data_IF_482152113083
#
_entry.id   IF_482152113083
#
_cell.length_a   1.000
_cell.length_b   1.000
_cell.length_c   1.000
_cell.angle_alpha   90.00
_cell.angle_beta   90.00
_cell.angle_gamma   90.00
#
_symmetry.space_group_name_H-M   'P 1'
#
loop_
_entity.id
_entity.type
_entity.pdbx_description
1 polymer ?
#
# COMPACT_ATOMS: atom_id res chain seq x y z
N UNK A 1 20.03 37.67 55.98
CA UNK A 1 19.62 36.63 54.68
C UNK A 1 19.34 37.56 53.41
N UNK A 2 20.65 37.29 52.63
CA UNK A 2 20.44 38.69 51.43
C UNK A 2 19.63 37.53 50.37
N UNK A 3 18.72 37.96 49.46
CA UNK A 3 18.11 37.30 48.35
C UNK A 3 18.64 38.07 47.32
N UNK A 4 19.80 37.28 46.59
CA UNK A 4 20.00 37.24 45.69
C UNK A 4 19.40 37.50 44.12
N UNK A 5 18.41 38.61 44.13
CA UNK A 5 17.82 38.35 42.82
C UNK A 5 18.59 38.02 42.00
N UNK A 6 18.42 36.95 40.85
CA UNK A 6 19.00 36.77 39.77
C UNK A 6 18.73 37.71 38.42
N UNK A 7 19.75 38.56 37.56
CA UNK A 7 19.63 39.62 36.72
C UNK A 7 18.99 38.99 35.53
N UNK A 8 17.18 39.98 35.08
CA UNK A 8 16.89 39.16 34.35
C UNK A 8 17.52 38.92 33.18
N UNK A 9 17.28 37.17 32.62
CA UNK A 9 17.68 37.34 31.02
C UNK A 9 17.30 37.72 30.06
N UNK A 10 18.49 38.08 29.07
CA UNK A 10 18.78 38.35 27.85
C UNK A 10 17.11 38.33 27.09
N UNK A 11 16.63 39.17 26.32
CA UNK A 11 15.45 38.64 25.25
C UNK A 11 15.67 37.79 24.74
N UNK A 12 16.71 37.54 23.90
CA UNK A 12 17.13 36.91 23.03
C UNK A 12 17.48 35.63 23.53
N UNK A 13 17.85 35.12 24.61
CA UNK A 13 18.33 33.77 25.17
C UNK A 13 16.13 33.57 25.34
N UNK A 14 15.26 34.35 25.44
CA UNK A 14 13.99 33.77 25.93
C UNK A 14 13.44 33.72 24.61
N UNK A 15 13.40 34.10 23.44
CA UNK A 15 13.01 34.37 22.36
C UNK A 15 13.54 32.96 21.71
N UNK A 16 15.26 32.67 21.67
CA UNK A 16 15.67 31.41 21.36
C UNK A 16 14.66 30.14 22.16
N UNK A 17 14.54 30.05 23.65
CA UNK A 17 14.00 29.17 23.86
C UNK A 17 12.60 29.04 24.07
N UNK A 18 11.78 30.12 23.78
CA UNK A 18 10.72 29.87 23.12
C UNK A 18 9.98 29.57 21.94
N UNK A 19 11.44 29.79 20.98
CA UNK A 19 11.15 28.97 19.60
C UNK A 19 11.85 27.43 19.46
N UNK A 20 12.65 26.89 20.99
CA UNK A 20 13.20 25.94 20.63
C UNK A 20 11.94 25.29 21.74
N UNK A 21 11.13 26.02 22.73
CA UNK A 21 10.06 25.06 23.11
C UNK A 21 8.95 24.61 22.21
N UNK A 22 8.52 25.75 21.57
CA UNK A 22 8.20 25.25 20.51
C UNK A 22 8.03 24.32 19.46
N UNK A 23 9.13 24.13 19.05
CA UNK A 23 9.73 23.25 18.29
C UNK A 23 9.95 22.00 19.16
N UNK A 24 10.04 21.87 20.52
CA UNK A 24 9.98 20.98 21.25
C UNK A 24 8.24 20.05 21.52
N UNK A 25 7.17 21.18 21.39
CA UNK A 25 5.95 21.13 21.59
C UNK A 25 5.23 20.60 20.41
N UNK A 26 5.56 19.66 19.70
CA UNK A 26 4.86 19.04 18.53
C UNK A 26 3.99 18.08 19.30
N UNK A 27 3.02 18.44 19.02
CA UNK A 27 1.55 17.56 19.38
C UNK A 27 1.74 15.78 18.80
N UNK A 28 2.40 15.03 19.47
CA UNK A 28 2.35 13.77 19.05
C UNK A 28 0.78 13.23 17.87
N UNK A 29 0.00 14.11 17.87
CA UNK A 29 -1.33 14.40 17.17
C UNK A 29 -1.05 14.47 15.80
N UNK A 30 -0.35 15.74 16.41
CA UNK A 30 -0.08 16.40 15.05
C UNK A 30 0.84 16.30 13.98
N UNK A 31 1.89 15.39 14.63
CA UNK A 31 2.83 14.26 13.66
C UNK A 31 1.96 12.74 13.37
N UNK A 32 1.16 12.28 13.94
CA UNK A 32 0.75 11.20 13.70
C UNK A 32 -0.30 11.70 12.06
N UNK A 33 -0.72 12.83 12.57
CA UNK A 33 -1.50 13.24 11.18
C UNK A 33 -1.13 13.05 9.87
N UNK A 34 0.44 13.86 10.28
CA UNK A 34 1.35 14.49 8.84
C UNK A 34 1.88 12.67 8.58
N UNK A 35 1.57 12.10 9.36
CA UNK A 35 2.57 10.83 9.10
C UNK A 35 1.42 9.79 8.05
N UNK A 36 0.12 10.00 8.39
CA UNK A 36 -1.28 9.63 7.95
C UNK A 36 -1.21 10.32 6.10
N UNK A 37 -0.95 11.49 6.45
CA UNK A 37 -1.11 12.02 4.98
C UNK A 37 0.00 11.61 3.71
N UNK A 38 1.49 11.99 4.63
CA UNK A 38 2.17 11.26 3.96
C UNK A 38 2.21 9.59 3.33
N UNK A 39 1.69 8.64 4.01
CA UNK A 39 1.34 7.55 3.83
C UNK A 39 0.16 7.51 3.09
N UNK A 40 -0.91 8.65 3.16
CA UNK A 40 -1.81 8.36 1.49
C UNK A 40 -1.17 8.92 0.98
N UNK A 41 -0.15 9.98 0.61
CA UNK A 41 0.17 10.14 -1.02
C UNK A 41 1.08 9.31 -1.36
N UNK A 42 1.67 8.58 -0.30
CA UNK A 42 3.00 7.44 -0.84
C UNK A 42 1.62 5.98 -1.54
N UNK A 43 0.97 5.85 -0.75
CA UNK A 43 -0.42 4.85 -1.42
C UNK A 43 -0.75 5.13 -2.64
N UNK A 44 -0.90 6.08 -3.22
CA UNK A 44 -1.48 7.13 -4.23
C UNK A 44 -0.05 6.79 -5.52
N UNK A 45 0.89 7.49 -4.97
CA UNK A 45 1.97 7.09 -5.76
C UNK A 45 2.21 5.37 -6.41
N UNK A 46 1.86 4.47 -5.25
CA UNK A 46 2.11 3.23 -5.61
C UNK A 46 1.25 2.49 -6.23
N UNK A 47 -0.07 3.49 -6.37
CA UNK A 47 -0.95 2.55 -7.35
C UNK A 47 -0.93 2.93 -8.26
N UNK A 48 -0.01 4.30 -8.49
CA UNK A 48 0.01 4.70 -9.76
C UNK A 48 1.26 4.03 -10.35
N UNK A 49 1.61 3.47 -10.21
CA UNK A 49 3.48 2.80 -10.72
C UNK A 49 3.02 1.44 -10.66
N UNK A 50 1.95 0.73 -9.97
CA UNK A 50 1.23 -0.14 -10.19
C UNK A 50 0.22 -0.98 -11.15
N UNK A 51 -0.35 0.07 -11.43
CA UNK A 51 -1.07 0.18 -12.56
C UNK A 51 0.05 0.59 -14.06
N UNK A 52 0.87 1.28 -13.62
CA UNK A 52 1.95 1.31 -15.40
C UNK A 52 2.79 -0.08 -15.14
N UNK A 53 3.61 -0.22 -14.10
CA UNK A 53 3.88 -1.86 -14.37
C UNK A 53 3.04 -2.78 -15.08
N UNK A 54 1.45 -2.94 -14.49
CA UNK A 54 0.41 -4.36 -15.09
C UNK A 54 0.36 -3.90 -16.39
N UNK A 55 0.17 -2.36 -16.94
CA UNK A 55 -0.05 -1.79 -18.08
C UNK A 55 0.92 -2.36 -19.25
N UNK A 56 2.61 -2.31 -18.71
CA UNK A 56 3.58 -2.66 -19.41
C UNK A 56 3.98 -3.73 -19.17
N UNK A 57 3.44 -4.70 -18.13
CA UNK A 57 3.76 -5.95 -18.45
C UNK A 57 2.26 -7.05 -19.19
N UNK A 58 1.27 -5.88 -18.65
CA UNK A 58 -0.24 -6.63 -19.40
C UNK A 58 0.38 -6.73 -21.06
N UNK A 59 0.98 -5.92 -21.45
CA UNK A 59 1.43 -5.19 -23.18
C UNK A 59 2.08 -6.32 -23.75
N UNK A 60 3.72 -6.73 -22.99
CA UNK A 60 4.84 -7.45 -22.88
C UNK A 60 4.58 -8.90 -22.88
N UNK A 61 3.06 -9.64 -22.28
CA UNK A 61 2.60 -11.08 -22.45
C UNK A 61 1.44 -10.77 -23.49
N UNK A 62 1.10 -9.92 -23.92
CA UNK A 62 -0.08 -9.56 -24.98
C UNK A 62 1.01 -10.21 -26.41
N UNK A 63 2.13 -9.46 -26.56
CA UNK A 63 3.01 -9.77 -27.43
C UNK A 63 3.44 -11.07 -27.56
N UNK A 64 4.30 -11.85 -26.57
CA UNK A 64 4.58 -12.51 -26.21
C UNK A 64 3.67 -13.78 -26.24
N UNK A 65 2.43 -14.38 -26.11
CA UNK A 65 1.68 -14.71 -26.33
C UNK A 65 1.18 -15.10 -27.69
N UNK A 66 0.85 -13.66 -28.62
CA UNK A 66 0.88 -13.76 -29.88
C UNK A 66 1.88 -14.27 -31.01
N UNK A 67 3.32 -14.18 -30.11
CA UNK A 67 4.15 -14.88 -30.90
C UNK A 67 4.94 -16.22 -30.56
N UNK A 68 5.34 -16.34 -28.87
CA UNK A 68 5.56 -17.58 -29.43
C UNK A 68 4.83 -18.61 -28.33
N UNK A 69 3.11 -18.37 -28.50
CA UNK A 69 2.38 -19.50 -27.68
C UNK A 69 1.47 -20.19 -28.94
N UNK A 70 1.03 -18.91 -29.49
CA UNK A 70 0.51 -19.23 -31.30
C UNK A 70 0.58 -19.63 -32.05
N UNK A 71 2.08 -21.08 -31.92
CA UNK A 71 2.20 -22.03 -32.70
C UNK A 71 1.27 -22.97 -33.41
N UNK A 72 1.93 -24.17 -34.23
CA UNK A 72 0.86 -25.33 -34.59
C UNK A 72 0.90 -26.73 -33.63
N UNK A 73 1.59 -26.33 -32.40
CA UNK A 73 1.86 -27.30 -31.48
C UNK A 73 0.64 -27.63 -30.83
N UNK A 74 0.07 -28.52 -30.61
CA UNK A 74 -1.22 -29.08 -29.61
C UNK A 74 -0.77 -28.71 -28.66
N UNK A 75 -1.82 -27.84 -28.03
CA UNK A 75 -1.63 -27.55 -26.02
C UNK A 75 -2.33 -28.88 -25.69
N UNK A 76 -1.62 -29.23 -24.66
CA UNK A 76 -1.88 -30.16 -23.58
C UNK A 76 -2.44 -29.46 -22.95
N UNK A 77 -3.90 -30.04 -22.33
CA UNK A 77 -4.23 -29.21 -20.72
C UNK A 77 -4.73 -27.94 -20.82
N UNK A 78 -5.28 -27.02 -21.71
CA UNK A 78 -5.43 -25.93 -21.53
C UNK A 78 -6.24 -25.20 -20.49
N UNK A 79 -7.00 -26.15 -19.53
CA UNK A 79 -7.41 -25.34 -18.07
C UNK A 79 -6.26 -25.29 -17.27
N UNK A 80 -5.34 -25.55 -17.19
CA UNK A 80 -4.61 -25.55 -15.98
C UNK A 80 -3.87 -23.43 -16.73
N UNK A 81 -3.54 -23.41 -17.77
CA UNK A 81 -3.41 -21.80 -18.25
C UNK A 81 -4.27 -21.57 -17.89
N UNK A 82 -5.37 -21.43 -18.64
CA UNK A 82 -6.86 -20.59 -18.12
C UNK A 82 -7.35 -20.27 -16.59
N UNK A 83 -6.88 -21.17 -15.68
CA UNK A 83 -7.24 -21.07 -14.05
C UNK A 83 -6.03 -20.90 -13.65
N UNK A 84 -4.41 -20.68 -14.54
CA UNK A 84 -3.56 -19.58 -13.72
C UNK A 84 -3.84 -18.18 -14.30
N UNK A 85 -4.25 -17.96 -15.48
CA UNK A 85 -4.73 -16.51 -15.82
C UNK A 85 -5.78 -16.00 -15.04
N UNK A 86 -6.78 -16.97 -14.60
CA UNK A 86 -7.86 -16.18 -13.98
C UNK A 86 -7.54 -15.74 -12.44
N UNK A 87 -6.65 -16.95 -12.06
CA UNK A 87 -6.24 -16.71 -10.80
C UNK A 87 -5.40 -15.37 -10.61
N UNK A 88 -4.30 -14.97 -11.31
CA UNK A 88 -3.68 -14.11 -11.40
C UNK A 88 -4.47 -12.58 -11.75
N UNK A 89 -5.09 -12.99 -12.48
CA UNK A 89 -6.25 -11.87 -12.85
C UNK A 89 -7.17 -11.12 -11.53
N UNK A 90 -7.50 -12.15 -10.62
CA UNK A 90 -8.41 -12.14 -9.50
C UNK A 90 -7.16 -11.39 -8.90
N UNK A 91 -6.08 -12.21 -8.73
CA UNK A 91 -4.88 -11.23 -7.59
C UNK A 91 -5.03 -9.96 -7.67
N UNK A 92 -4.45 -9.87 -9.11
CA UNK A 92 -3.99 -8.38 -9.21
C UNK A 92 -5.29 -7.34 -9.24
N UNK A 93 -6.70 -7.93 -9.63
CA UNK A 93 -7.78 -7.09 -8.62
C UNK A 93 -8.07 -6.46 -7.36
N UNK A 94 -7.81 -8.07 -6.45
CA UNK A 94 -7.38 -7.91 -5.31
C UNK A 94 -6.46 -6.70 -4.86
N UNK A 95 -5.43 -6.70 -5.07
CA UNK A 95 -4.53 -5.47 -5.13
C UNK A 95 -5.06 -4.17 -5.49
N UNK A 96 -5.20 -3.72 -6.42
CA UNK A 96 -5.98 -3.18 -6.97
C UNK A 96 -7.18 -2.07 -5.54
N UNK A 97 -7.84 -3.25 -5.59
CA UNK A 97 -9.06 -3.13 -4.99
C UNK A 97 -8.05 -2.66 -3.28
N UNK A 98 -7.59 -3.48 -2.77
CA UNK A 98 -7.06 -3.06 -1.76
C UNK A 98 -6.18 -1.80 -1.39
N UNK A 99 -5.70 -1.16 -2.91
CA UNK A 99 -5.30 0.41 -2.80
C UNK A 99 -6.18 0.86 -2.35
N UNK A 100 -7.29 1.17 -2.96
CA UNK A 100 -8.82 1.90 -2.84
C UNK A 100 -9.06 1.84 -1.63
N UNK A 101 -9.43 0.61 -1.41
CA UNK A 101 -9.70 0.70 0.71
C UNK A 101 -8.32 1.10 1.89
N UNK A 102 -7.59 0.83 0.95
CA UNK A 102 -6.30 1.69 1.92
C UNK A 102 -6.50 2.99 2.14
N UNK A 103 -6.99 4.00 0.68
CA UNK A 103 -6.97 5.10 0.77
C UNK A 103 -8.06 5.77 1.68
N UNK A 104 -9.42 4.33 2.06
CA UNK A 104 -10.55 5.39 2.45
C UNK A 104 -10.56 4.57 3.97
N UNK A 105 -9.24 3.97 4.53
CA UNK A 105 -8.95 3.60 5.81
C UNK A 105 -8.12 4.77 6.48
N UNK A 106 -6.81 5.37 5.46
CA UNK A 106 -6.00 6.30 5.82
C UNK A 106 -7.13 7.91 5.94
N UNK A 107 -8.00 8.09 4.87
CA UNK A 107 -8.75 9.12 4.82
C UNK A 107 -9.77 9.26 6.49
N UNK A 108 -10.30 8.23 6.83
CA UNK A 108 -11.28 7.73 7.90
C UNK A 108 -10.25 7.77 9.08
N UNK A 109 -9.07 7.29 9.05
CA UNK A 109 -8.28 7.88 10.17
C UNK A 109 -7.24 9.01 10.45
N UNK A 110 -7.16 9.91 9.37
CA UNK A 110 -7.34 11.49 9.54
C UNK A 110 -8.34 12.26 10.05
N UNK A 111 -9.65 11.80 9.41
CA UNK A 111 -11.04 12.30 10.20
C UNK A 111 -11.63 11.72 11.66
N UNK A 112 -10.41 10.75 12.19
CA UNK A 112 -10.74 10.21 13.47
C UNK A 112 -9.64 11.12 14.18
N UNK A 113 -8.37 11.36 14.05
CA UNK A 113 -7.39 12.33 14.34
C UNK A 113 -7.80 13.63 14.82
N UNK A 114 -8.67 14.51 13.44
CA UNK A 114 -8.89 15.74 13.23
C UNK A 114 -10.39 15.96 14.26
N UNK A 115 -11.13 15.08 14.81
CA UNK A 115 -12.18 14.72 15.49
C UNK A 115 -12.00 14.55 17.14
N UNK A 116 -10.49 13.90 17.12
CA UNK A 116 -10.32 13.38 18.84
C UNK A 116 -10.81 12.13 19.46
N UNK A 117 -11.19 11.46 18.11
CA UNK A 117 -11.89 9.92 17.83
C UNK A 117 -10.90 8.60 17.52
N UNK A 118 -9.34 8.75 17.44
CA UNK A 118 -8.53 8.11 17.11
C UNK A 118 -8.38 6.95 18.15
N UNK A 119 -8.34 7.47 19.41
CA UNK A 119 -8.25 6.35 20.14
C UNK A 119 -9.51 5.83 20.85
N UNK A 120 -11.12 6.10 20.30
CA UNK A 120 -12.13 5.88 20.69
C UNK A 120 -12.66 4.66 19.51
N UNK A 121 -12.08 4.22 18.34
CA UNK A 121 -12.41 2.72 17.89
C UNK A 121 -10.92 2.79 17.32
N UNK A 122 -10.76 1.56 16.38
CA UNK A 122 -9.54 1.26 15.17
C UNK A 122 -9.39 2.22 14.31
N UNK A 123 -8.48 2.73 14.20
CA UNK A 123 -8.12 3.72 12.77
C UNK A 123 -8.35 3.07 11.67
N UNK A 124 -9.35 3.54 10.80
CA UNK A 124 -9.00 3.16 9.54
C UNK A 124 -10.52 2.48 9.68
N UNK A 125 -11.12 1.78 10.72
CA UNK A 125 -12.21 1.02 10.87
C UNK A 125 -11.96 -0.31 9.89
N UNK A 126 -13.35 -0.53 9.65
CA UNK A 126 -13.31 -1.92 8.27
C UNK A 126 -13.03 -1.85 7.24
N UNK A 127 -12.43 -0.54 6.72
CA UNK A 127 -11.88 -0.08 5.67
C UNK A 127 -10.12 -1.15 5.44
N UNK A 128 -9.45 -0.76 7.01
CA UNK A 128 -8.32 -1.56 7.33
C UNK A 128 -8.11 -3.10 7.20
N UNK A 129 -9.53 -3.34 7.56
CA UNK A 129 -9.85 -5.16 7.97
C UNK A 129 -9.92 -5.18 6.19
N UNK A 130 -10.89 -5.03 5.48
CA UNK A 130 -10.86 -5.74 4.43
C UNK A 130 -9.77 -5.19 3.17
N UNK A 131 -8.62 -4.16 3.71
CA UNK A 131 -7.38 -4.13 3.06
C UNK A 131 -6.39 -5.11 3.47
N UNK A 132 -6.62 -5.57 4.68
CA UNK A 132 -5.86 -6.60 4.93
C UNK A 132 -6.09 -8.20 4.75
N UNK A 133 -7.56 -8.34 4.11
CA UNK A 133 -7.62 -9.53 3.63
C UNK A 133 -7.67 -9.19 2.25
N UNK A 134 -7.82 -8.10 1.71
CA UNK A 134 -7.58 -8.44 -0.05
C UNK A 134 -5.99 -8.32 -0.12
N UNK A 135 -5.42 -8.18 0.92
CA UNK A 135 -3.68 -8.63 0.53
C UNK A 135 -3.19 -10.06 0.82
N UNK A 136 -4.31 -10.41 2.01
CA UNK A 136 -3.53 -11.81 2.08
C UNK A 136 -4.47 -12.73 0.74
N UNK A 137 -5.65 -12.68 0.28
CA UNK A 137 -6.29 -13.08 -0.53
C UNK A 137 -5.45 -13.21 -1.94
N UNK A 138 -5.11 -11.91 -2.70
CA UNK A 138 -3.85 -11.56 -3.27
C UNK A 138 -2.70 -12.54 -3.38
N UNK A 139 -2.25 -12.61 -2.03
CA UNK A 139 -0.75 -13.21 -2.09
C UNK A 139 -0.78 -14.66 -2.48
N UNK A 140 -2.32 -15.17 -1.86
CA UNK A 140 -2.32 -16.40 -2.20
C UNK A 140 -2.83 -17.11 -3.26
N UNK A 141 -3.60 -16.08 -3.86
CA UNK A 141 -4.53 -16.32 -5.34
C UNK A 141 -2.96 -16.03 -6.68
N UNK A 142 -2.53 -15.43 -6.33
CA UNK A 142 -0.52 -15.03 -6.88
C UNK A 142 -0.06 -16.33 -6.91
N UNK A 143 0.00 -17.22 -5.72
CA UNK A 143 1.00 -18.22 -5.55
C UNK A 143 -0.23 -19.38 -6.54
N UNK A 144 -0.92 -19.53 -6.23
CA UNK A 144 -1.72 -20.47 -6.97
C UNK A 144 -1.71 -20.42 -8.52
N UNK A 145 -1.92 -19.37 -9.27
CA UNK A 145 -1.57 -19.07 -9.98
C UNK A 145 -0.32 -19.12 -10.88
N UNK A 146 0.84 -19.12 -10.11
CA UNK A 146 2.46 -19.63 -9.83
C UNK A 146 2.40 -21.03 -10.08
N UNK A 147 1.94 -22.10 -9.30
CA UNK A 147 1.82 -23.37 -9.44
C UNK A 147 1.12 -23.50 -10.71
N UNK A 148 -0.02 -23.19 -11.42
CA UNK A 148 -0.82 -24.19 -11.89
C UNK A 148 0.24 -23.44 -13.53
N UNK A 149 0.91 -22.65 -13.62
CA UNK A 149 1.21 -21.86 -14.63
C UNK A 149 2.89 -22.88 -14.97
N UNK A 150 3.51 -23.23 -13.53
CA UNK A 150 4.34 -24.21 -13.73
C UNK A 150 4.27 -25.45 -14.45
N UNK A 151 2.99 -25.89 -13.88
CA UNK A 151 2.70 -27.17 -14.11
C UNK A 151 2.05 -27.47 -15.77
N UNK A 152 1.66 -26.44 -16.83
CA UNK A 152 1.33 -26.22 -17.10
C UNK A 152 2.40 -25.96 -18.74
N UNK A 153 3.38 -25.96 -18.01
CA UNK A 153 4.42 -25.11 -18.39
C UNK A 153 5.39 -27.04 -18.53
N UNK A 154 5.19 -27.23 -17.38
CA UNK A 154 6.64 -28.75 -17.29
C UNK A 154 5.47 -30.03 -18.12
N UNK A 155 4.24 -29.55 -18.46
CA UNK A 155 3.36 -30.60 -19.75
C UNK A 155 3.92 -30.11 -20.84
N UNK A 156 3.82 -28.52 -21.29
CA UNK A 156 4.27 -28.10 -22.33
C UNK A 156 5.39 -28.14 -23.19
N UNK A 157 6.43 -27.85 -22.00
CA UNK A 157 7.66 -27.83 -22.87
C UNK A 157 8.70 -28.56 -22.70
N UNK A 158 8.47 -29.56 -21.72
CA UNK A 158 9.04 -30.84 -22.22
C UNK A 158 8.41 -32.16 -22.58
N UNK A 159 7.27 -31.49 -24.16
CA UNK A 159 7.21 -32.47 -24.58
C UNK A 159 7.35 -32.49 -26.11
#
# INVERSE_FOLDING_TARGET
>A
MVVLQSPPLPLSHTLARSFQRDKQMENPLDKYRETLLATEQKAQEDFDKTILTLSGSALGVTFAFIKDIVGDKPIINSDLIFFAWLSWGISISAVLLSYYFSHLALRKAIKQVDNGEIYKSHPGGLFDLITGILNALSGILFLVGVILAALFAQLNLGA
#
